data_IF_540106421628
#
_entry.id   IF_540106421628
#
_cell.length_a   1.000
_cell.length_b   1.000
_cell.length_c   1.000
_cell.angle_alpha   90.00
_cell.angle_beta   90.00
_cell.angle_gamma   90.00
#
_symmetry.space_group_name_H-M   'P 1'
#
loop_
_entity.id
_entity.type
_entity.pdbx_description
1 polymer ?
#
# COMPACT_ATOMS: atom_id res chain seq x y z
N UNK A 1 4.65 7.36 2.98
CA UNK A 1 5.25 7.89 1.80
C UNK A 1 6.24 8.33 0.98
N UNK A 2 6.37 9.56 1.88
CA UNK A 2 8.02 10.68 1.35
C UNK A 2 9.10 9.78 1.64
N UNK A 3 9.41 9.53 2.62
CA UNK A 3 10.61 8.76 3.06
C UNK A 3 10.51 7.67 1.73
N UNK A 4 9.52 7.12 1.26
CA UNK A 4 9.53 5.90 0.74
C UNK A 4 10.09 5.85 -0.96
N UNK A 5 9.52 7.38 -1.11
CA UNK A 5 9.60 7.84 -2.27
C UNK A 5 11.70 8.61 -2.50
N UNK A 6 11.92 8.89 -1.31
CA UNK A 6 13.65 8.75 -1.30
C UNK A 6 13.81 7.39 -0.84
N UNK A 7 13.62 6.21 -0.79
CA UNK A 7 13.92 5.45 -0.59
C UNK A 7 14.38 4.50 -1.76
N UNK A 8 13.05 4.81 -2.83
CA UNK A 8 12.80 4.21 -3.77
C UNK A 8 13.53 4.79 -5.24
N UNK A 9 12.82 6.52 -5.13
CA UNK A 9 13.52 7.20 -5.94
C UNK A 9 15.08 7.53 -6.06
N UNK A 10 15.01 8.26 -4.75
CA UNK A 10 16.65 8.97 -3.95
C UNK A 10 16.33 10.79 -4.02
N UNK A 11 14.66 10.77 -4.43
CA UNK A 11 14.06 12.43 -4.92
C UNK A 11 13.42 12.65 -3.38
N UNK A 12 13.61 13.89 -2.89
CA UNK A 12 12.58 14.17 -1.67
C UNK A 12 11.25 14.97 -2.08
N UNK A 13 10.40 14.89 -1.94
CA UNK A 13 9.10 15.85 -2.12
C UNK A 13 8.44 16.57 -0.78
N UNK A 14 8.03 17.61 -0.87
CA UNK A 14 7.95 18.21 0.28
C UNK A 14 6.50 17.93 0.21
N UNK A 15 5.42 17.71 1.63
CA UNK A 15 4.41 18.11 1.98
C UNK A 15 3.81 19.19 2.06
N UNK A 16 2.52 19.49 1.33
CA UNK A 16 1.77 20.25 1.19
C UNK A 16 0.53 20.30 1.37
N UNK A 17 -0.13 21.54 1.62
CA UNK A 17 -2.13 21.24 1.93
C UNK A 17 -2.28 21.88 0.82
N UNK A 18 -2.00 22.79 -0.26
CA UNK A 18 -2.62 23.21 -1.45
C UNK A 18 -3.34 22.80 -1.85
N UNK A 19 -4.25 23.59 -3.27
CA UNK A 19 -4.52 22.99 -4.26
C UNK A 19 -3.74 22.18 -5.34
N UNK A 20 -3.77 21.06 -5.36
CA UNK A 20 -2.97 20.44 -6.45
C UNK A 20 -2.46 20.91 -7.72
N UNK A 21 -1.34 20.95 -8.23
CA UNK A 21 -0.79 21.62 -9.29
C UNK A 21 -0.16 20.63 -10.15
N UNK A 22 0.65 20.75 -11.11
CA UNK A 22 0.86 19.99 -12.43
C UNK A 22 2.16 19.40 -11.36
N UNK A 23 2.79 18.22 -11.16
CA UNK A 23 3.54 17.41 -10.92
C UNK A 23 3.44 17.10 -9.64
N UNK A 24 2.19 17.06 -8.42
CA UNK A 24 1.83 17.10 -7.04
C UNK A 24 1.67 15.01 -7.32
N UNK A 25 2.02 14.64 -6.35
CA UNK A 25 0.89 13.44 -5.71
C UNK A 25 0.03 13.67 -4.82
N UNK A 26 -1.39 13.52 -5.25
CA UNK A 26 -2.38 13.98 -4.37
C UNK A 26 -3.28 12.84 -3.70
N UNK A 27 -3.05 12.48 -2.42
CA UNK A 27 -3.95 11.17 -1.46
C UNK A 27 -5.15 11.47 -1.28
N UNK A 28 -6.10 11.18 -1.62
CA UNK A 28 -7.26 11.67 -1.09
C UNK A 28 -8.51 10.26 -0.77
N UNK A 29 -9.69 10.87 0.02
CA UNK A 29 -10.36 9.38 0.25
C UNK A 29 -11.65 10.04 -0.13
N UNK A 30 -12.14 8.79 -0.66
CA UNK A 30 -13.64 8.23 -1.52
C UNK A 30 -14.09 7.38 -1.30
N UNK A 31 -15.15 7.69 -0.53
CA UNK A 31 -16.16 6.77 0.32
C UNK A 31 -17.21 6.15 -0.69
N UNK A 32 -17.19 6.65 -1.78
CA UNK A 32 -18.09 6.37 -2.66
C UNK A 32 -17.35 5.27 -3.73
N UNK A 33 -16.21 5.05 -3.68
CA UNK A 33 -15.20 4.44 -4.80
C UNK A 33 -15.36 2.86 -4.15
N UNK A 34 -16.16 1.72 -5.09
CA UNK A 34 -16.06 0.54 -4.70
C UNK A 34 -15.80 -0.13 -5.44
N UNK A 35 -14.77 -1.75 -5.41
CA UNK A 35 -14.95 -2.40 -6.49
C UNK A 35 -15.68 -2.76 -7.30
N UNK A 36 -15.47 -3.59 -8.39
CA UNK A 36 -16.33 -4.22 -9.05
C UNK A 36 -16.59 -5.44 -8.93
N UNK A 37 -15.80 -6.11 -8.26
CA UNK A 37 -16.19 -7.56 -7.67
C UNK A 37 -16.11 -7.54 -5.93
N UNK A 38 -16.82 -8.50 -5.56
CA UNK A 38 -16.93 -8.38 -4.14
C UNK A 38 -15.23 -8.99 -3.40
N UNK A 39 -15.51 -8.31 -2.33
CA UNK A 39 -14.39 -7.98 -1.64
C UNK A 39 -14.80 -9.05 -0.27
N UNK A 40 -13.78 -10.35 0.34
CA UNK A 40 -13.81 -11.31 1.57
C UNK A 40 -13.52 -9.97 2.33
N UNK A 41 -14.26 -9.83 3.43
CA UNK A 41 -13.70 -9.36 4.67
C UNK A 41 -14.22 -10.08 5.97
N UNK A 42 -13.60 -9.94 6.96
CA UNK A 42 -14.14 -10.47 8.09
C UNK A 42 -15.33 -9.52 9.34
N UNK A 43 -16.32 -9.32 9.55
CA UNK A 43 -16.79 -8.47 10.69
C UNK A 43 -17.22 -8.95 11.34
N UNK A 44 -17.41 -9.16 13.16
CA UNK A 44 -18.23 -9.93 14.06
C UNK A 44 -17.90 -11.49 13.81
N UNK A 45 -16.58 -12.14 13.37
CA UNK A 45 -16.20 -13.04 13.59
C UNK A 45 -16.65 -13.82 12.08
N UNK A 46 -17.93 -13.58 11.44
CA UNK A 46 -18.31 -13.82 9.82
C UNK A 46 -17.46 -13.38 8.86
N UNK A 47 -17.31 -13.94 7.95
CA UNK A 47 -16.64 -14.05 6.64
C UNK A 47 -18.22 -13.24 5.77
N UNK A 48 -18.19 -11.89 5.20
CA UNK A 48 -18.86 -10.77 4.87
C UNK A 48 -18.50 -10.84 3.13
N UNK A 49 -19.27 -10.32 2.28
CA UNK A 49 -19.09 -9.53 0.96
C UNK A 49 -19.21 -8.17 1.26
N UNK A 50 -18.01 -7.49 0.25
CA UNK A 50 -18.25 -6.02 0.48
C UNK A 50 -18.01 -5.24 -0.60
N UNK A 51 -17.85 -4.10 -1.13
CA UNK A 51 -17.65 -3.75 -2.43
C UNK A 51 -16.44 -2.27 -1.54
N UNK A 52 -16.37 -2.50 -0.21
CA UNK A 52 -15.86 -1.31 0.41
C UNK A 52 -14.28 -1.76 0.22
N UNK A 53 -13.37 -0.67 -0.05
CA UNK A 53 -11.88 -0.77 0.04
C UNK A 53 -11.29 -0.88 -1.22
N UNK A 54 -11.82 -0.68 -2.10
CA UNK A 54 -11.30 0.00 -3.85
C UNK A 54 -10.29 0.41 -3.28
N UNK A 55 -8.89 1.35 -4.35
CA UNK A 55 -8.62 2.53 -5.13
C UNK A 55 -8.43 2.77 -6.09
N UNK A 56 -8.37 3.84 -6.67
CA UNK A 56 -8.12 4.60 -7.76
C UNK A 56 -7.03 4.83 -8.27
N UNK A 57 -5.83 5.19 -9.24
CA UNK A 57 -4.60 5.51 -8.95
C UNK A 57 -4.64 6.13 -10.41
N UNK A 58 -4.68 8.20 -10.84
CA UNK A 58 -4.82 7.99 -12.17
C UNK A 58 -3.30 9.27 -11.57
N UNK A 59 -2.69 8.79 -13.51
CA UNK A 59 -1.31 9.27 -13.37
C UNK A 59 -1.25 9.96 -15.04
N UNK A 60 -1.17 11.47 -15.02
CA UNK A 60 -1.42 12.30 -16.12
C UNK A 60 -0.24 13.25 -15.73
N UNK A 61 -0.79 14.78 -15.74
CA UNK A 61 0.49 16.02 -15.33
C UNK A 61 0.81 16.30 -13.84
N UNK A 62 -0.48 15.10 -12.76
CA UNK A 62 -0.85 15.14 -11.59
C UNK A 62 -0.71 13.69 -11.44
N UNK A 63 -0.68 13.13 -10.26
CA UNK A 63 -0.85 11.94 -9.43
C UNK A 63 -2.12 12.01 -8.28
N UNK A 64 -3.12 11.58 -8.90
CA UNK A 64 -4.14 11.05 -7.95
C UNK A 64 -4.43 9.60 -7.70
N UNK A 65 -4.38 9.82 -5.76
CA UNK A 65 -4.37 7.98 -5.31
C UNK A 65 -5.68 8.65 -4.51
N UNK A 66 -6.96 8.35 -4.88
CA UNK A 66 -8.18 7.90 -4.29
C UNK A 66 -8.28 6.49 -3.51
N UNK A 67 -8.91 6.79 -2.53
CA UNK A 67 -8.91 5.12 -1.89
C UNK A 67 -10.07 5.57 -0.83
N UNK A 68 -10.98 4.30 -0.84
CA UNK A 68 -11.91 4.05 -0.06
C UNK A 68 -11.96 4.73 1.22
N UNK A 69 -10.87 4.20 1.60
CA UNK A 69 -9.89 4.12 3.52
C UNK A 69 -8.71 4.18 2.86
N UNK A 70 -8.01 4.26 4.39
CA UNK A 70 -6.66 4.25 4.64
C UNK A 70 -5.79 3.35 4.23
N UNK A 71 -6.62 2.18 4.40
CA UNK A 71 -5.98 0.80 3.65
C UNK A 71 -5.31 0.81 2.43
N UNK A 72 -6.77 1.40 1.43
CA UNK A 72 -7.11 1.62 0.00
C UNK A 72 -5.89 2.50 -0.54
N UNK A 73 -6.29 3.56 0.31
CA UNK A 73 -4.83 5.13 -0.27
C UNK A 73 -3.50 4.37 -0.15
N UNK A 74 -3.42 3.73 1.33
CA UNK A 74 -1.84 3.46 1.05
C UNK A 74 -1.68 1.94 0.37
N UNK A 75 -2.11 1.14 -0.36
CA UNK A 75 -2.15 0.33 -1.04
C UNK A 75 -1.99 0.81 -2.45
N UNK A 76 -3.16 2.50 -2.62
CA UNK A 76 -2.66 2.69 -3.95
C UNK A 76 -0.80 3.36 -3.84
N UNK A 77 -0.49 3.60 -2.78
CA UNK A 77 0.41 4.35 -2.79
C UNK A 77 2.03 3.59 -3.04
N UNK A 78 1.35 2.22 -2.64
CA UNK A 78 2.43 1.00 -2.68
C UNK A 78 2.65 0.75 -4.36
N UNK A 79 1.40 0.95 -5.28
CA UNK A 79 1.68 0.98 -6.96
C UNK A 79 1.87 2.10 -7.49
N UNK A 80 2.20 2.88 -6.98
CA UNK A 80 2.89 4.23 -7.51
C UNK A 80 4.10 3.43 -7.17
N UNK A 81 4.56 3.73 -6.04
CA UNK A 81 6.05 3.15 -5.39
C UNK A 81 6.79 2.04 -6.15
N UNK A 82 6.04 1.00 -6.65
CA UNK A 82 5.70 0.18 -8.17
C UNK A 82 6.67 0.54 -9.52
N UNK A 83 5.97 1.67 -10.17
CA UNK A 83 5.73 2.15 -11.24
C UNK A 83 6.60 3.22 -11.34
N UNK A 84 7.06 4.06 -10.03
CA UNK A 84 7.69 5.13 -10.38
C UNK A 84 8.93 4.77 -10.60
N UNK A 85 9.44 5.79 -11.97
CA UNK A 85 10.97 5.56 -12.18
C UNK A 85 11.74 7.09 -11.44
N UNK A 86 12.98 7.10 -11.71
CA UNK A 86 13.67 8.40 -11.70
C UNK A 86 14.56 8.24 -12.84
N UNK A 87 14.84 9.88 -13.23
CA UNK A 87 15.30 9.58 -14.76
C UNK A 87 16.34 11.36 -14.44
N UNK A 88 17.39 11.05 -13.92
CA UNK A 88 18.51 11.88 -13.96
C UNK A 88 17.79 12.73 -12.41
N UNK A 89 17.01 14.12 -12.42
CA UNK A 89 16.28 14.90 -11.17
C UNK A 89 14.79 14.93 -11.60
N UNK A 90 14.69 14.49 -12.50
CA UNK A 90 12.86 14.06 -12.52
C UNK A 90 12.35 12.41 -12.01
N UNK A 91 11.35 12.83 -11.20
CA UNK A 91 10.18 11.37 -11.22
C UNK A 91 9.37 11.42 -12.64
N UNK A 92 9.33 10.03 -13.23
CA UNK A 92 8.58 9.54 -14.35
C UNK A 92 7.38 8.85 -13.88
N UNK A 93 6.55 8.59 -14.22
CA UNK A 93 5.66 8.11 -14.33
C UNK A 93 4.86 7.15 -15.85
N UNK A 94 4.33 6.66 -16.34
CA UNK A 94 3.65 6.76 -17.31
C UNK A 94 2.34 6.87 -17.35
N UNK A 95 1.41 7.89 -18.26
CA UNK A 95 0.58 8.53 -18.43
C UNK A 95 -0.61 6.90 -17.78
N UNK A 96 -1.53 6.93 -16.71
CA UNK A 96 -1.93 5.58 -16.64
C UNK A 96 -3.42 6.03 -15.69
N UNK A 97 -4.41 4.79 -15.82
CA UNK A 97 -5.29 4.78 -15.03
C UNK A 97 -5.29 3.34 -14.33
N UNK A 98 -5.38 2.87 -12.94
CA UNK A 98 -5.12 1.71 -12.44
C UNK A 98 -6.57 1.90 -11.25
N UNK A 99 -7.57 1.22 -11.33
CA UNK A 99 -8.43 0.66 -10.37
C UNK A 99 -8.36 -0.55 -9.89
N UNK A 100 -7.83 -0.96 -8.20
CA UNK A 100 -7.38 -2.04 -8.14
C UNK A 100 -8.29 -2.13 -6.34
N UNK A 101 -8.20 -3.40 -6.12
CA UNK A 101 -8.77 -4.10 -4.77
C UNK A 101 -8.49 -5.48 -4.20
N UNK A 102 -8.03 -5.74 -3.10
CA UNK A 102 -7.80 -7.20 -2.71
C UNK A 102 -9.18 -8.02 -2.82
N UNK A 103 -8.98 -9.88 -3.35
CA UNK A 103 -9.62 -10.62 -3.19
C UNK A 103 -10.07 -11.15 -1.94
N UNK A 104 -8.96 -10.57 -1.12
CA UNK A 104 -10.03 -10.06 0.64
C UNK A 104 -9.00 -9.18 1.34
N UNK A 105 -9.59 -8.73 2.25
CA UNK A 105 -9.43 -7.58 2.78
C UNK A 105 -8.02 -8.27 3.81
N UNK A 106 -8.55 -9.59 4.38
CA UNK A 106 -7.47 -9.92 5.54
C UNK A 106 -6.31 -11.39 4.04
N UNK A 107 -5.72 -10.19 3.95
CA UNK A 107 -3.87 -10.62 3.67
C UNK A 107 -2.54 -10.61 4.53
N UNK A 108 -2.96 -12.12 4.62
CA UNK A 108 -1.45 -12.19 5.80
C UNK A 108 -0.43 -13.14 5.77
N UNK A 109 0.87 -13.02 6.10
CA UNK A 109 1.68 -14.01 6.47
C UNK A 109 2.21 -14.43 7.76
N UNK A 110 2.88 -15.34 7.93
CA UNK A 110 3.19 -15.63 9.39
C UNK A 110 4.69 -15.67 9.44
N UNK A 111 5.28 -15.21 10.35
CA UNK A 111 7.03 -15.36 10.68
C UNK A 111 6.93 -16.11 11.82
N UNK A 112 7.98 -17.52 11.43
CA UNK A 112 8.54 -18.09 12.65
C UNK A 112 9.76 -17.12 13.36
N UNK A 113 9.42 -16.76 14.71
CA UNK A 113 10.31 -15.81 15.24
C UNK A 113 11.03 -17.19 16.25
N UNK A 114 10.23 -17.96 16.64
CA UNK A 114 10.65 -19.19 17.85
C UNK A 114 11.50 -19.98 17.51
N UNK A 115 11.51 -20.39 16.63
CA UNK A 115 12.76 -21.63 15.78
C UNK A 115 13.61 -21.25 15.40
N UNK A 116 13.71 -19.62 14.74
CA UNK A 116 15.34 -18.98 14.35
C UNK A 116 14.86 -17.40 14.88
N UNK A 117 16.20 -16.92 15.65
CA UNK A 117 16.28 -15.88 15.83
C UNK A 117 16.34 -14.91 15.08
N UNK A 118 15.41 -13.96 14.72
CA UNK A 118 15.37 -13.00 13.73
C UNK A 118 15.60 -11.53 14.89
N UNK A 119 16.73 -10.50 14.07
CA UNK A 119 16.77 -9.13 14.51
C UNK A 119 15.49 -8.29 14.13
N UNK A 120 15.45 -7.18 15.41
CA UNK A 120 14.25 -6.28 15.23
C UNK A 120 13.92 -5.82 13.25
N UNK A 121 15.60 -5.46 13.20
CA UNK A 121 15.61 -5.05 11.73
C UNK A 121 15.80 -5.96 10.94
N UNK A 122 15.37 -7.17 10.60
CA UNK A 122 14.93 -7.94 9.80
C UNK A 122 13.39 -7.92 10.06
N UNK A 123 12.64 -8.21 11.22
CA UNK A 123 11.60 -7.80 11.26
C UNK A 123 10.55 -6.60 10.62
N UNK A 124 11.31 -5.41 11.24
CA UNK A 124 10.88 -4.15 9.90
C UNK A 124 11.38 -4.54 8.50
N UNK A 125 12.50 -5.27 8.22
CA UNK A 125 12.28 -5.84 7.15
C UNK A 125 11.36 -6.03 6.05
N UNK A 126 11.30 -7.09 6.97
CA UNK A 126 9.45 -8.74 6.60
C UNK A 126 8.58 -7.58 6.51
N UNK A 127 8.37 -6.37 7.51
CA UNK A 127 7.11 -5.27 7.60
C UNK A 127 7.17 -4.71 5.98
N UNK A 128 8.27 -3.87 5.59
CA UNK A 128 8.27 -3.18 4.58
C UNK A 128 8.47 -4.24 2.73
N UNK A 129 9.00 -5.58 2.89
CA UNK A 129 8.53 -6.55 1.80
C UNK A 129 6.94 -6.57 1.82
N UNK A 130 6.26 -6.75 3.30
CA UNK A 130 4.75 -6.54 3.21
C UNK A 130 3.92 -5.59 2.63
N UNK A 131 4.26 -4.75 2.99
CA UNK A 131 3.65 -3.14 2.74
C UNK A 131 3.79 -2.92 0.97
N UNK A 132 4.66 -3.53 0.48
CA UNK A 132 5.16 -3.19 -0.41
C UNK A 132 4.01 -4.57 -1.80
N UNK A 133 4.06 -5.73 -1.31
CA UNK A 133 2.99 -6.48 -1.88
C UNK A 133 1.61 -6.65 -0.95
N UNK A 134 1.33 -5.09 -0.28
CA UNK A 134 0.04 -5.03 0.60
C UNK A 134 -0.75 -6.35 0.96
N UNK A 135 0.34 -6.80 1.84
CA UNK A 135 0.00 -8.07 2.76
C UNK A 135 -0.25 -6.73 3.93
N UNK A 136 -1.47 -7.13 4.82
CA UNK A 136 -2.12 -6.30 5.44
C UNK A 136 -1.86 -6.51 6.91
N UNK A 137 -1.60 -8.35 7.46
CA UNK A 137 -0.99 -9.05 8.31
C UNK A 137 -0.18 -9.64 8.46
N UNK A 138 0.82 -9.60 9.69
CA UNK A 138 1.75 -10.14 9.78
C UNK A 138 1.87 -11.14 11.08
N UNK A 139 1.37 -11.95 11.20
CA UNK A 139 1.22 -12.50 12.31
C UNK A 139 3.08 -13.13 12.78
N UNK A 140 3.11 -13.11 13.69
CA UNK A 140 4.89 -13.06 14.62
C UNK A 140 4.22 -14.69 15.60
N UNK A 141 5.17 -15.27 14.86
CA UNK A 141 4.91 -16.88 16.19
C UNK A 141 6.11 -16.93 16.93
N UNK A 142 5.80 -16.21 18.30
CA UNK A 142 6.77 -15.97 19.08
C UNK A 142 7.18 -17.27 19.91
N UNK A 143 6.60 -17.96 20.16
CA UNK A 143 6.39 -19.48 21.16
C UNK A 143 5.83 -20.52 20.46
N UNK A 144 7.37 -21.57 19.83
CA UNK A 144 7.38 -23.00 19.65
C UNK A 144 8.48 -23.81 20.35
N UNK A 145 8.30 -24.95 20.02
CA UNK A 145 9.31 -26.18 20.80
C UNK A 145 10.28 -26.48 19.28
N UNK A 146 11.35 -26.41 19.68
CA UNK A 146 11.97 -27.50 18.68
C UNK A 146 12.01 -28.74 18.90
N UNK A 147 10.83 -29.53 18.17
CA UNK A 147 11.49 -31.01 18.97
C UNK A 147 11.91 -31.87 17.32
#
# INVERSE_FOLDING_TARGET
MREELRLVIGLDFPIVNEPVRKGDIALLFNEQLKADEDILTVRNGAVIRTREGAYRMTAEDSVAIEGFDYRAVAEGTAKLLQAIQRVENFAELPVMTIRDWPHADYTGIMLDVARQANSCEEICRCIQICRAYKVCYLQLHLTDDQA
#
